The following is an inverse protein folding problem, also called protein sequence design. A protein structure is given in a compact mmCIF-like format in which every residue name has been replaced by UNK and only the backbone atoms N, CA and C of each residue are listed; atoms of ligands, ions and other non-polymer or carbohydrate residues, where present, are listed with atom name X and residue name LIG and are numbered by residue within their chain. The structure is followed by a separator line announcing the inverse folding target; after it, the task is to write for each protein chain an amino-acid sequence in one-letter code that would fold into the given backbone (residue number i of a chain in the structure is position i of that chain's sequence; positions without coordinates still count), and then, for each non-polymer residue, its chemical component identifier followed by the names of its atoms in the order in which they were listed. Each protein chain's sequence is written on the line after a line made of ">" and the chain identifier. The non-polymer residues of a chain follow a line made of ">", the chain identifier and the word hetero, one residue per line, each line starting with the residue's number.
data_IF_726175047889
#
_entry.id   IF_726175047889
#
_cell.length_a   1.000
_cell.length_b   1.000
_cell.length_c   1.000
_cell.angle_alpha   90.00
_cell.angle_beta   90.00
_cell.angle_gamma   90.00
#
_symmetry.space_group_name_H-M   'P 1'
#
loop_
_entity.id
_entity.type
_entity.pdbx_description
1 polymer ?
#
# COMPACT_ATOMS: atom_id res chain seq x y z
N UNK A 1 -9.02 17.76 -25.33
CA UNK A 1 -7.64 17.20 -25.08
C UNK A 1 -8.12 15.91 -26.19
N UNK A 2 -6.74 15.15 -26.99
CA UNK A 2 -6.94 14.58 -27.95
C UNK A 2 -6.27 13.31 -27.13
N UNK A 3 -6.67 12.30 -26.81
CA UNK A 3 -6.04 11.29 -26.29
C UNK A 3 -5.55 10.32 -27.46
N UNK A 4 -3.76 10.41 -27.05
CA UNK A 4 -3.43 9.87 -28.35
C UNK A 4 -2.88 8.31 -28.04
N UNK A 5 -3.37 7.53 -29.33
CA UNK A 5 -3.28 5.84 -28.86
C UNK A 5 -1.88 5.83 -27.93
N UNK A 6 -1.44 5.03 -27.14
CA UNK A 6 -0.35 4.87 -26.61
C UNK A 6 0.65 3.52 -27.41
N UNK A 7 1.46 3.32 -28.12
CA UNK A 7 1.90 2.63 -29.09
C UNK A 7 2.36 1.38 -28.47
N UNK A 8 2.17 0.14 -29.40
CA UNK A 8 2.36 -1.29 -28.50
C UNK A 8 3.22 -1.25 -27.86
N UNK A 9 4.45 -0.77 -27.68
CA UNK A 9 6.04 -1.16 -26.93
C UNK A 9 5.40 -0.96 -25.07
N UNK A 10 4.45 -0.03 -25.23
CA UNK A 10 4.00 0.19 -23.92
C UNK A 10 3.14 0.01 -23.37
N UNK A 11 2.10 -0.71 -24.46
CA UNK A 11 1.37 -1.48 -23.72
C UNK A 11 1.46 -2.56 -23.26
N UNK A 12 2.84 -3.79 -23.93
CA UNK A 12 2.79 -4.66 -24.00
C UNK A 12 3.73 -4.43 -22.43
N UNK A 13 4.40 -3.49 -22.22
CA UNK A 13 5.36 -3.00 -20.40
C UNK A 13 4.49 -2.71 -19.53
N UNK A 14 2.90 -2.59 -19.75
CA UNK A 14 1.70 -2.72 -18.89
C UNK A 14 1.50 -3.92 -18.60
N UNK A 15 0.88 -4.49 -20.08
CA UNK A 15 0.45 -5.88 -19.27
C UNK A 15 1.38 -6.62 -19.28
N UNK A 16 3.34 -6.74 -19.02
CA UNK A 16 4.19 -7.18 -18.78
C UNK A 16 4.14 -7.00 -17.09
N UNK A 17 3.70 -5.74 -16.64
CA UNK A 17 3.74 -5.33 -14.89
C UNK A 17 2.20 -6.28 -14.82
N UNK A 18 1.10 -6.41 -15.43
CA UNK A 18 -0.21 -6.97 -14.85
C UNK A 18 0.00 -8.60 -14.94
N UNK A 19 1.28 -8.66 -16.34
CA UNK A 19 1.04 -10.31 -15.96
C UNK A 19 2.57 -11.19 -14.54
N UNK A 20 3.15 -10.02 -14.41
CA UNK A 20 4.44 -10.25 -13.29
C UNK A 20 3.08 -10.08 -11.70
N UNK A 21 2.01 -9.56 -11.43
CA UNK A 21 1.51 -9.23 -10.55
C UNK A 21 -0.18 -10.19 -10.99
N UNK A 22 -0.16 -11.24 -12.04
CA UNK A 22 -0.57 -12.33 -12.11
C UNK A 22 0.01 -13.57 -11.79
N UNK A 23 1.11 -13.21 -12.27
CA UNK A 23 2.16 -14.78 -12.02
C UNK A 23 2.99 -14.71 -10.73
N UNK A 24 2.69 -13.37 -9.96
CA UNK A 24 2.86 -13.87 -8.38
C UNK A 24 1.92 -14.41 -7.90
N UNK A 25 0.45 -14.28 -8.22
CA UNK A 25 -0.61 -15.32 -7.71
C UNK A 25 -0.85 -16.36 -8.47
N UNK A 26 -0.31 -16.62 -9.46
CA UNK A 26 -0.34 -18.02 -9.93
C UNK A 26 1.33 -19.11 -8.90
N UNK A 27 2.24 -18.31 -8.37
CA UNK A 27 3.57 -18.86 -7.77
C UNK A 27 2.74 -19.03 -6.06
N UNK A 28 1.94 -17.76 -5.54
CA UNK A 28 1.71 -18.25 -3.94
C UNK A 28 0.34 -19.59 -4.16
N UNK A 29 -0.40 -19.73 -5.13
CA UNK A 29 -0.95 -21.19 -5.52
C UNK A 29 -0.31 -22.27 -5.47
N UNK A 30 0.73 -22.07 -5.40
CA UNK A 30 1.40 -23.60 -5.47
C UNK A 30 1.91 -23.78 -4.96
N UNK A 31 2.57 -22.52 -3.95
CA UNK A 31 3.01 -23.05 -2.02
C UNK A 31 1.68 -23.53 -1.43
N UNK A 32 0.63 -23.02 -1.47
CA UNK A 32 -0.65 -23.58 -0.70
C UNK A 32 -0.89 -24.74 -0.52
N UNK A 33 -0.49 -25.57 -1.23
CA UNK A 33 -1.39 -27.14 -1.13
C UNK A 33 -0.53 -27.73 -0.03
N UNK A 34 0.53 -27.34 0.97
CA UNK A 34 1.05 -28.35 1.77
C UNK A 34 0.93 -28.35 3.08
N UNK A 35 0.24 -27.22 3.89
CA UNK A 35 0.00 -26.91 5.82
C UNK A 35 -0.73 -26.45 6.30
N UNK A 36 -2.29 -26.91 5.80
CA UNK A 36 -3.65 -27.01 6.48
C UNK A 36 -3.52 -27.22 8.47
N UNK A 37 -2.78 -28.44 8.34
CA UNK A 37 -2.37 -28.34 9.94
C UNK A 37 -1.07 -28.10 10.92
N UNK A 38 -0.64 -26.52 10.27
CA UNK A 38 0.61 -26.34 11.24
C UNK A 38 0.86 -25.26 11.89
N UNK A 39 -0.30 -24.42 11.27
CA UNK A 39 -0.11 -23.11 11.74
C UNK A 39 -0.23 -22.82 13.06
N UNK A 40 -0.78 -23.51 13.95
CA UNK A 40 -0.90 -23.38 15.70
C UNK A 40 0.32 -23.74 15.93
N UNK A 41 0.79 -24.79 15.72
CA UNK A 41 2.24 -24.56 16.75
C UNK A 41 3.36 -24.27 16.22
N UNK A 42 3.07 -23.53 15.27
CA UNK A 42 4.50 -22.27 15.11
C UNK A 42 4.04 -21.04 15.92
N UNK A 43 2.87 -20.36 16.16
CA UNK A 43 2.29 -19.13 16.74
C UNK A 43 2.86 -19.17 18.32
N UNK A 44 2.80 -20.75 19.08
CA UNK A 44 3.49 -21.17 19.83
C UNK A 44 4.99 -20.65 20.59
N UNK A 45 6.04 -20.75 19.41
CA UNK A 45 6.83 -19.64 19.77
C UNK A 45 7.37 -18.80 18.88
N UNK A 46 6.63 -17.55 19.33
CA UNK A 46 6.74 -16.42 19.06
C UNK A 46 8.00 -15.58 18.90
N UNK A 47 8.70 -15.69 19.94
CA UNK A 47 10.01 -15.42 19.81
C UNK A 47 11.29 -15.47 18.71
N UNK A 48 10.67 -16.86 18.39
CA UNK A 48 11.31 -17.24 16.94
C UNK A 48 11.24 -17.02 15.40
N UNK A 49 9.98 -16.21 15.38
CA UNK A 49 9.50 -16.69 14.31
C UNK A 49 9.32 -14.99 13.64
N UNK A 50 10.29 -15.01 12.32
CA UNK A 50 10.55 -13.65 11.77
C UNK A 50 9.73 -13.26 10.64
N UNK A 51 9.11 -14.44 9.91
CA UNK A 51 8.18 -14.53 8.84
C UNK A 51 7.02 -15.35 9.00
N UNK A 52 6.00 -14.16 8.80
CA UNK A 52 4.92 -15.05 8.58
C UNK A 52 3.73 -14.68 7.91
N UNK A 53 3.10 -15.87 6.86
CA UNK A 53 2.77 -15.43 5.41
C UNK A 53 1.37 -16.22 5.84
N UNK A 54 0.39 -15.59 6.09
CA UNK A 54 -0.83 -16.35 5.83
C UNK A 54 -2.06 -15.79 4.53
N UNK A 55 -2.43 -16.79 3.81
CA UNK A 55 -3.25 -16.37 2.53
C UNK A 55 -4.49 -17.03 2.90
N UNK A 56 -5.36 -16.78 2.21
CA UNK A 56 -6.77 -17.73 2.15
C UNK A 56 -7.77 -17.70 3.61
N UNK A 57 -7.33 -17.46 4.39
CA UNK A 57 -7.98 -17.53 5.38
C UNK A 57 -9.55 -17.37 5.41
N UNK A 58 -10.38 -18.15 6.24
CA UNK A 58 -11.80 -18.25 6.29
C UNK A 58 -12.07 -17.16 7.52
N UNK A 59 -13.01 -16.36 7.57
CA UNK A 59 -13.31 -16.06 8.93
C UNK A 59 -13.81 -16.62 10.44
N UNK A 60 -13.52 -18.08 10.20
CA UNK A 60 -13.43 -18.75 11.62
C UNK A 60 -12.26 -19.30 12.06
N UNK A 61 -11.22 -18.93 10.56
CA UNK A 61 -9.59 -19.63 11.43
C UNK A 61 -9.26 -17.17 11.86
N UNK A 62 -9.91 -16.72 11.30
CA UNK A 62 -9.56 -15.18 12.33
C UNK A 62 -9.40 -15.41 13.61
N UNK A 63 -10.57 -15.73 14.18
CA UNK A 63 -10.57 -15.55 15.74
C UNK A 63 -9.49 -16.08 15.85
N UNK A 64 -8.89 -17.46 15.88
CA UNK A 64 -7.68 -18.02 16.58
C UNK A 64 -6.52 -17.23 16.40
N UNK A 65 -6.16 -17.29 14.89
CA UNK A 65 -5.06 -16.56 14.52
C UNK A 65 -4.63 -14.77 14.97
N UNK A 66 -6.21 -14.42 15.64
CA UNK A 66 -6.16 -12.99 16.11
C UNK A 66 -5.52 -13.13 17.36
N UNK A 67 -6.50 -14.18 18.26
CA UNK A 67 -6.07 -14.68 19.69
C UNK A 67 -4.83 -14.88 19.47
N UNK A 68 -3.92 -15.40 19.35
CA UNK A 68 -2.83 -16.16 18.93
C UNK A 68 -1.46 -15.08 18.79
N UNK A 69 -2.06 -13.90 17.98
CA UNK A 69 -1.47 -12.72 17.30
C UNK A 69 -1.60 -11.77 18.54
N UNK A 70 -2.12 -11.80 19.77
CA UNK A 70 -2.10 -10.79 20.66
C UNK A 70 -0.92 -10.72 21.66
N UNK A 71 -0.21 -11.83 21.54
CA UNK A 71 1.67 -12.06 21.84
C UNK A 71 2.00 -11.16 20.86
N UNK A 72 3.38 -10.95 21.41
CA UNK A 72 4.27 -9.86 20.89
C UNK A 72 5.24 -10.84 19.80
N UNK A 73 5.47 -10.26 18.68
CA UNK A 73 6.56 -11.49 17.98
C UNK A 73 7.86 -10.48 17.72
N UNK A 74 9.13 -10.30 18.78
CA UNK A 74 10.07 -9.80 18.79
C UNK A 74 10.58 -9.63 17.51
N UNK A 75 11.19 -10.61 16.97
CA UNK A 75 11.91 -10.93 15.81
C UNK A 75 10.94 -11.14 14.42
N UNK A 76 10.33 -10.70 14.27
CA UNK A 76 9.02 -10.58 12.83
C UNK A 76 9.17 -9.34 11.92
N UNK A 77 10.55 -9.93 11.28
CA UNK A 77 10.48 -8.98 9.85
C UNK A 77 9.25 -8.85 8.95
N UNK A 78 8.86 -9.75 8.67
CA UNK A 78 8.14 -10.44 7.21
C UNK A 78 6.46 -10.40 8.12
N UNK A 79 5.40 -9.57 7.87
CA UNK A 79 3.87 -10.04 7.58
C UNK A 79 3.20 -10.00 6.54
N UNK A 80 2.55 -10.85 6.50
CA UNK A 80 1.82 -11.18 5.25
C UNK A 80 0.24 -11.45 5.61
N UNK A 81 -0.69 -10.80 5.33
CA UNK A 81 -2.04 -10.85 5.67
C UNK A 81 -3.20 -11.04 4.74
N UNK A 82 -3.92 -12.11 4.07
CA UNK A 82 -4.75 -11.89 2.59
C UNK A 82 -5.83 -12.55 3.03
N UNK A 83 -7.00 -11.88 3.06
CA UNK A 83 -8.41 -12.35 3.31
C UNK A 83 -9.23 -11.96 2.29
N UNK A 84 -9.97 -13.14 1.65
CA UNK A 84 -10.90 -13.22 0.42
C UNK A 84 -12.73 -12.73 1.19
N UNK A 85 -12.59 -12.76 2.10
CA UNK A 85 -13.70 -13.33 3.12
C UNK A 85 -14.68 -11.64 2.80
N UNK A 86 -16.36 -11.72 2.51
CA UNK A 86 -17.15 -10.90 2.55
C UNK A 86 -17.15 -10.67 3.48
N UNK A 87 -17.16 -10.67 5.32
CA UNK A 87 -17.57 -10.41 6.16
C UNK A 87 -16.50 -10.03 6.91
N UNK A 88 -15.92 -9.20 6.96
CA UNK A 88 -14.18 -8.73 7.48
C UNK A 88 -14.26 -8.70 8.81
N UNK A 89 -13.30 -9.65 9.53
CA UNK A 89 -13.09 -9.53 10.70
C UNK A 89 -11.94 -8.19 11.44
N UNK A 90 -12.63 -7.07 11.99
CA UNK A 90 -11.51 -6.31 12.42
C UNK A 90 -10.78 -6.61 13.21
N UNK A 91 -9.67 -6.35 12.97
CA UNK A 91 -8.28 -6.38 13.80
C UNK A 91 -8.24 -5.64 15.54
N UNK A 92 -7.79 -5.95 16.55
CA UNK A 92 -7.89 -5.71 17.67
C UNK A 92 -6.70 -4.80 17.55
N UNK A 93 -6.32 -3.44 18.43
CA UNK A 93 -5.34 -2.81 18.82
C UNK A 93 -4.53 -2.99 19.42
N UNK A 94 -4.53 -4.38 19.86
CA UNK A 94 -3.47 -5.54 20.66
C UNK A 94 -2.70 -6.32 19.76
N UNK A 95 -3.06 -6.11 17.89
CA UNK A 95 -2.62 -7.02 17.00
C UNK A 95 -0.78 -6.97 17.69
N UNK A 96 -0.15 -8.17 17.09
CA UNK A 96 1.41 -8.13 17.92
C UNK A 96 1.70 -7.67 19.43
N UNK A 97 0.55 -7.89 20.03
CA UNK A 97 0.88 -7.23 21.44
C UNK A 97 0.73 -5.62 21.13
N UNK A 98 0.53 -4.83 20.73
CA UNK A 98 0.87 -3.76 20.18
C UNK A 98 1.94 -3.08 19.27
N UNK A 99 2.80 -3.68 19.20
CA UNK A 99 4.34 -3.65 18.72
C UNK A 99 4.88 -4.35 18.05
N UNK A 100 5.64 -4.22 16.74
CA UNK A 100 6.45 -4.63 16.00
C UNK A 100 7.89 -3.99 15.66
N UNK A 101 8.71 -3.66 16.67
CA UNK A 101 9.67 -2.65 16.21
C UNK A 101 10.87 -3.15 14.69
N UNK A 102 10.97 -4.58 14.67
CA UNK A 102 11.49 -5.04 13.73
C UNK A 102 11.28 -5.37 12.59
N UNK A 103 9.45 -4.70 12.21
CA UNK A 103 8.84 -5.22 11.07
C UNK A 103 8.96 -4.53 10.31
N UNK A 104 9.80 -5.40 8.48
CA UNK A 104 10.29 -4.92 7.37
C UNK A 104 9.49 -4.90 6.69
N UNK A 105 8.78 -5.78 6.24
CA UNK A 105 7.83 -5.76 5.29
C UNK A 105 6.34 -6.27 6.01
N UNK A 106 5.61 -5.19 5.05
CA UNK A 106 4.00 -5.73 5.79
C UNK A 106 3.00 -5.35 4.56
N UNK A 107 2.04 -6.35 4.40
CA UNK A 107 1.31 -7.03 3.05
C UNK A 107 -0.45 -6.87 3.76
N UNK A 108 -0.96 -5.96 3.65
CA UNK A 108 -2.61 -6.85 4.06
C UNK A 108 -3.26 -5.96 2.76
N UNK A 109 -4.16 -7.60 2.73
CA UNK A 109 -4.57 -7.64 1.66
C UNK A 109 -6.45 -8.20 1.79
N UNK A 110 -7.23 -7.31 1.30
CA UNK A 110 -8.99 -7.71 1.94
C UNK A 110 -8.97 -7.66 3.48
N UNK A 111 -8.08 -6.69 4.08
CA UNK A 111 -8.29 -7.00 5.76
C UNK A 111 -8.93 -5.28 6.11
N UNK A 112 -9.70 -5.17 6.85
CA UNK A 112 -9.91 -4.06 7.90
C UNK A 112 -8.94 -3.78 9.00
N UNK A 113 -7.81 -2.91 9.10
CA UNK A 113 -7.46 -2.70 10.01
C UNK A 113 -7.49 -1.78 10.61
N UNK A 114 -7.95 -1.00 11.91
CA UNK A 114 -8.55 0.25 12.05
C UNK A 114 -6.89 0.47 13.22
N UNK A 115 -6.51 -0.35 13.91
CA UNK A 115 -5.49 -0.09 14.65
C UNK A 115 -3.79 -0.89 13.78
N UNK A 116 -4.29 -0.49 12.42
CA UNK A 116 -2.61 0.17 12.00
C UNK A 116 -1.51 0.97 11.82
N UNK A 117 -2.68 2.12 12.12
CA UNK A 117 -1.68 3.50 12.13
C UNK A 117 -0.74 3.01 13.76
N UNK A 118 -1.25 2.33 14.48
CA UNK A 118 -0.55 2.59 16.27
C UNK A 118 0.48 1.29 15.60
N UNK A 119 -0.05 0.64 14.92
CA UNK A 119 1.10 -0.42 14.75
C UNK A 119 2.11 0.18 14.18
N UNK A 120 2.08 0.55 12.97
CA UNK A 120 3.12 1.46 12.32
C UNK A 120 3.73 2.39 12.69
N UNK A 121 3.18 2.67 13.94
CA UNK A 121 4.20 4.06 14.82
C UNK A 121 5.33 2.61 15.38
N UNK A 122 5.22 1.54 15.53
CA UNK A 122 5.93 1.14 16.28
C UNK A 122 7.30 0.34 15.29
N UNK A 123 6.92 0.24 13.98
CA UNK A 123 7.54 -0.33 13.15
C UNK A 123 8.45 0.35 12.72
N UNK A 124 9.34 1.62 13.05
CA UNK A 124 10.33 2.45 13.10
C UNK A 124 11.41 1.64 11.55
N UNK A 125 11.45 0.44 11.10
CA UNK A 125 12.63 -0.16 10.53
C UNK A 125 11.43 -0.68 8.99
N UNK A 126 10.24 -0.01 8.79
CA UNK A 126 9.59 -0.44 7.70
C UNK A 126 9.82 0.34 6.39
N UNK A 127 10.15 -1.05 5.55
CA UNK A 127 10.96 -0.95 4.44
C UNK A 127 10.03 -0.62 3.36
N UNK A 128 8.67 -1.46 3.86
CA UNK A 128 7.67 -1.91 2.44
C UNK A 128 6.73 -1.64 3.14
N UNK A 129 5.45 -1.20 2.83
CA UNK A 129 3.83 -0.82 3.13
C UNK A 129 3.15 -1.00 1.87
N UNK A 130 2.69 -2.37 1.66
CA UNK A 130 1.42 -2.81 0.89
C UNK A 130 -0.21 -3.42 1.46
N UNK A 131 -0.81 -2.21 1.28
CA UNK A 131 -2.32 -2.12 1.38
C UNK A 131 -2.81 -2.47 0.46
N UNK A 132 -3.96 -3.18 0.50
CA UNK A 132 -4.61 -4.11 -0.71
C UNK A 132 -6.00 -4.27 -0.60
N UNK A 133 -6.71 -3.89 -1.81
CA UNK A 133 -7.98 -4.64 -1.17
C UNK A 133 -8.46 -3.40 -0.08
N UNK A 134 -8.37 -2.36 0.45
CA UNK A 134 -8.50 -1.74 1.85
C UNK A 134 -9.96 -1.63 1.82
N UNK A 135 -11.00 -2.19 2.48
CA UNK A 135 -12.27 -2.46 2.48
C UNK A 135 -12.89 -0.53 2.54
N UNK A 136 -14.25 -0.23 2.69
CA UNK A 136 -14.78 0.78 3.45
C UNK A 136 -14.61 0.83 5.11
N UNK A 137 -14.75 -0.47 5.91
CA UNK A 137 -14.24 -0.21 7.11
C UNK A 137 -12.93 -0.30 7.78
N UNK A 138 -12.35 -0.67 6.70
CA UNK A 138 -10.74 -0.68 6.83
C UNK A 138 -10.03 1.27 6.18
N UNK A 139 -10.66 1.84 6.22
CA UNK A 139 -10.61 3.33 5.84
C UNK A 139 -9.75 3.81 7.18
N UNK A 140 -8.09 4.27 6.53
CA UNK A 140 -7.34 5.03 7.23
C UNK A 140 -7.06 6.56 6.80
N UNK A 141 -7.22 7.88 7.68
CA UNK A 141 -7.24 9.11 6.89
C UNK A 141 -5.61 9.18 6.85
N UNK A 142 -5.71 9.98 6.01
CA UNK A 142 -4.24 10.59 5.22
C UNK A 142 -3.23 11.15 6.33
N UNK A 143 -3.93 11.83 7.07
CA UNK A 143 -3.11 12.23 8.23
C UNK A 143 -2.60 11.04 9.42
N UNK A 144 -3.98 10.26 9.55
CA UNK A 144 -3.18 8.96 10.43
C UNK A 144 -2.07 7.91 10.17
N UNK A 145 -2.48 8.02 8.34
CA UNK A 145 -1.50 6.83 7.74
C UNK A 145 0.32 7.60 7.85
N UNK A 146 -0.01 9.30 7.43
CA UNK A 146 1.06 9.94 7.06
C UNK A 146 2.00 10.01 8.59
N UNK A 147 1.24 10.51 9.33
CA UNK A 147 1.39 10.11 11.32
C UNK A 147 2.51 8.73 11.30
N UNK A 148 1.95 7.94 10.86
CA UNK A 148 2.89 6.56 11.41
C UNK A 148 3.80 6.51 10.62
N UNK A 149 3.61 6.99 9.17
CA UNK A 149 4.30 6.73 8.22
C UNK A 149 5.97 7.53 8.71
N UNK A 150 5.69 8.80 9.35
CA UNK A 150 6.71 9.89 9.80
C UNK A 150 8.07 9.43 10.47
N UNK A 151 7.89 8.26 11.17
CA UNK A 151 8.60 7.57 12.54
C UNK A 151 9.47 6.59 11.11
N UNK A 152 9.20 6.23 9.95
CA UNK A 152 9.47 4.73 9.06
C UNK A 152 10.69 5.48 8.23
N UNK A 153 11.58 6.13 8.33
CA UNK A 153 12.85 6.75 7.55
C UNK A 153 13.51 5.27 6.75
N UNK A 154 12.99 4.36 6.77
CA UNK A 154 13.53 3.14 5.53
C UNK A 154 12.56 3.24 5.17
N UNK A 155 11.16 3.68 4.82
CA UNK A 155 10.11 3.40 3.96
C UNK A 155 10.60 3.63 2.38
N UNK A 156 10.63 2.38 1.68
CA UNK A 156 11.04 2.89 0.16
C UNK A 156 10.02 2.00 -0.46
N UNK A 157 8.93 1.95 -0.46
CA UNK A 157 7.70 1.35 -1.02
C UNK A 157 6.62 1.66 -0.12
N UNK A 158 5.23 2.25 -0.87
CA UNK A 158 4.39 2.58 -0.29
C UNK A 158 3.02 2.05 -1.32
N UNK A 159 2.15 1.18 -0.86
CA UNK A 159 1.17 0.90 -1.72
C UNK A 159 0.15 1.09 -1.08
N UNK A 160 -1.24 2.25 -1.38
CA UNK A 160 -2.48 2.34 -0.97
C UNK A 160 -3.21 1.86 -2.05
N UNK A 161 -4.15 0.83 -1.97
CA UNK A 161 -5.51 0.32 -2.97
C UNK A 161 -6.94 0.21 -2.20
N UNK A 162 -7.27 1.17 -2.84
CA UNK A 162 -9.04 0.92 -1.75
C UNK A 162 -9.93 0.04 -3.07
N UNK A 163 -10.91 -0.45 -2.53
CA UNK A 163 -11.36 -1.65 -3.26
C UNK A 163 -13.12 -0.68 -3.85
N UNK A 164 -13.24 0.53 -3.32
CA UNK A 164 -14.80 1.54 -3.35
C UNK A 164 -14.75 2.86 -3.19
N UNK A 165 -14.84 3.55 -3.71
CA UNK A 165 -15.03 5.12 -3.93
C UNK A 165 -15.55 5.84 -2.27
N UNK A 166 -16.06 5.17 -2.03
CA UNK A 166 -17.42 5.29 -0.80
C UNK A 166 -16.19 5.17 0.68
N UNK A 167 -15.19 5.07 0.71
CA UNK A 167 -14.04 5.48 1.30
C UNK A 167 -14.13 6.72 2.14
N UNK A 168 -15.03 7.58 2.27
CA UNK A 168 -15.35 8.60 2.50
C UNK A 168 -15.43 8.89 4.15
N UNK A 169 -14.66 9.23 5.06
CA UNK A 169 -15.56 9.50 5.99
C UNK A 169 -15.75 11.01 6.31
N UNK A 170 -17.10 11.10 6.93
CA UNK A 170 -18.03 12.18 6.78
C UNK A 170 -17.68 13.20 6.54
N UNK A 171 -18.01 13.58 5.24
CA UNK A 171 -17.24 15.22 5.10
C UNK A 171 -17.32 16.28 5.60
N UNK A 172 -17.89 16.37 7.11
CA UNK A 172 -17.80 17.38 7.87
C UNK A 172 -17.58 17.87 8.80
N UNK A 173 -16.32 17.58 8.75
CA UNK A 173 -14.99 17.87 9.70
C UNK A 173 -13.85 18.95 9.29
N UNK A 174 -13.84 20.19 9.48
CA UNK A 174 -13.33 21.42 9.05
C UNK A 174 -11.60 20.64 9.33
N UNK A 175 -10.82 21.43 8.50
CA UNK A 175 -9.56 20.77 7.98
C UNK A 175 -9.19 21.34 9.22
N UNK A 176 -7.78 20.80 9.98
CA UNK A 176 -7.48 20.27 11.25
C UNK A 176 -6.02 21.29 10.66
N UNK A 177 -5.41 22.18 11.63
CA UNK A 177 -4.39 23.12 11.38
C UNK A 177 -3.51 23.02 10.33
N UNK A 178 -2.63 23.47 10.12
CA UNK A 178 -1.89 22.89 8.90
C UNK A 178 -0.69 22.16 9.66
N UNK A 179 -0.44 20.68 8.86
CA UNK A 179 -0.03 20.03 9.29
C UNK A 179 1.60 20.34 9.03
N UNK A 180 2.98 19.76 9.63
CA UNK A 180 4.03 19.91 9.31
C UNK A 180 4.18 18.72 7.92
N UNK A 181 4.57 19.31 7.47
CA UNK A 181 5.07 17.83 6.52
C UNK A 181 5.85 16.86 7.05
N UNK A 182 5.85 15.07 6.68
CA UNK A 182 6.58 14.60 6.77
C UNK A 182 7.41 14.00 5.98
N UNK A 183 8.85 14.29 6.26
CA UNK A 183 9.44 13.78 4.52
C UNK A 183 10.10 12.03 5.10
N UNK A 184 9.94 12.07 3.90
CA UNK A 184 10.38 10.36 3.96
C UNK A 184 11.13 10.48 3.10
N UNK A 185 12.28 10.09 3.77
CA UNK A 185 13.84 10.36 2.71
C UNK A 185 14.09 9.28 1.77
N UNK A 186 13.69 7.93 2.28
CA UNK A 186 14.00 6.34 0.94
C UNK A 186 12.74 6.43 0.18
N UNK A 187 12.02 7.16 0.23
CA UNK A 187 10.53 6.46 -0.63
C UNK A 187 11.03 6.72 -1.87
N UNK A 188 10.87 5.47 -2.81
CA UNK A 188 11.66 5.73 -3.83
C UNK A 188 9.94 5.39 -5.02
N UNK A 189 9.22 4.47 -4.20
CA UNK A 189 7.79 4.02 -4.73
C UNK A 189 6.90 4.27 -4.36
N UNK A 190 5.62 4.54 -4.82
CA UNK A 190 4.41 5.54 -4.38
C UNK A 190 3.18 4.86 -5.53
N UNK A 191 2.48 3.79 -5.22
CA UNK A 191 1.36 3.40 -5.52
C UNK A 191 0.22 3.72 -4.68
N UNK A 192 -0.72 4.27 -5.54
CA UNK A 192 -1.69 4.53 -4.90
C UNK A 192 -3.22 4.18 -6.20
N UNK A 193 -4.15 3.48 -5.82
CA UNK A 193 -5.43 3.52 -6.10
C UNK A 193 -6.78 4.10 -4.68
N UNK A 194 -7.42 5.11 -5.52
CA UNK A 194 -8.54 5.84 -4.66
C UNK A 194 -9.14 6.78 -5.22
N UNK A 195 -10.15 7.25 -4.30
CA UNK A 195 -10.69 8.88 -4.59
C UNK A 195 -9.26 9.73 -4.35
N UNK A 196 -9.84 10.87 -5.42
CA UNK A 196 -8.63 11.87 -5.85
C UNK A 196 -8.53 12.70 -4.46
N UNK A 197 -9.82 13.05 -3.83
CA UNK A 197 -9.50 13.86 -2.48
C UNK A 197 -8.20 12.99 -1.35
N UNK A 198 -8.52 12.06 -1.53
CA UNK A 198 -7.38 11.23 -0.18
C UNK A 198 -5.89 11.76 -0.99
N UNK A 199 -5.63 11.22 -1.81
CA UNK A 199 -4.08 11.61 -2.22
C UNK A 199 -3.75 12.63 -2.22
N UNK A 200 -4.80 13.67 -2.83
CA UNK A 200 -4.32 15.08 -2.69
C UNK A 200 -4.03 15.68 -0.89
N UNK A 201 -4.73 15.10 0.16
CA UNK A 201 -4.59 15.45 1.69
C UNK A 201 -3.79 14.90 1.63
N UNK A 202 -3.27 13.70 1.34
CA UNK A 202 -1.60 12.91 1.62
C UNK A 202 -0.45 13.30 0.85
N UNK A 203 -0.85 13.95 -0.29
CA UNK A 203 0.61 14.18 -0.94
C UNK A 203 0.85 16.38 -0.32
N UNK A 204 -0.25 16.66 0.22
CA UNK A 204 0.24 17.86 0.86
C UNK A 204 0.74 17.77 2.32
N UNK A 205 0.53 16.65 2.28
CA UNK A 205 1.36 15.92 4.19
C UNK A 205 2.64 15.13 3.98
N UNK A 206 3.41 15.25 2.90
CA UNK A 206 4.60 14.42 2.46
C UNK A 206 5.45 14.90 1.96
N UNK A 207 6.71 15.02 1.64
CA UNK A 207 7.55 15.40 1.29
C UNK A 207 8.73 13.77 0.90
N UNK A 208 9.01 13.60 -0.36
CA UNK A 208 9.34 12.33 -0.76
C UNK A 208 10.81 12.80 -1.72
N UNK A 209 11.83 12.81 -1.01
CA UNK A 209 12.91 14.02 -2.26
C UNK A 209 13.31 12.56 -3.09
N UNK A 210 13.33 11.06 -2.84
CA UNK A 210 14.10 10.15 -3.40
C UNK A 210 12.77 9.30 -4.27
N UNK A 211 11.32 9.88 -4.72
CA UNK A 211 10.37 9.10 -5.31
C UNK A 211 11.09 9.27 -6.79
N UNK A 212 11.17 7.66 -7.07
CA UNK A 212 11.43 7.38 -8.68
C UNK A 212 9.84 7.02 -9.12
N UNK A 213 9.68 6.14 -8.72
CA UNK A 213 7.99 5.71 -9.56
C UNK A 213 7.10 6.36 -8.68
N UNK A 214 6.31 7.06 -9.42
CA UNK A 214 4.56 7.44 -8.76
C UNK A 214 3.77 6.84 -9.95
N UNK A 215 2.88 6.52 -9.27
CA UNK A 215 1.53 5.73 -9.76
C UNK A 215 0.37 5.99 -8.95
N UNK A 216 -0.66 6.42 -9.68
CA UNK A 216 -1.90 6.82 -9.21
C UNK A 216 -3.25 6.75 -10.24
N UNK A 217 -4.44 5.86 -9.91
CA UNK A 217 -5.07 5.52 -10.14
C UNK A 217 -6.38 5.65 -9.34
N UNK A 218 -7.14 6.90 -10.37
CA UNK A 218 -8.31 7.27 -9.63
C UNK A 218 -9.29 6.57 -9.62
N UNK A 219 -10.62 6.77 -8.78
CA UNK A 219 -11.71 6.19 -8.85
C UNK A 219 -13.07 7.64 -9.41
N UNK A 220 -12.37 8.81 -9.48
CA UNK A 220 -13.16 10.06 -9.48
C UNK A 220 -13.15 9.91 -11.43
N UNK A 221 -14.42 10.23 -12.12
CA UNK A 221 -13.94 10.97 -13.74
C UNK A 221 -13.88 12.27 -13.85
N UNK A 222 -13.79 13.28 -13.18
CA UNK A 222 -13.65 14.40 -13.11
C UNK A 222 -12.72 14.81 -11.50
N UNK A 223 -11.41 14.95 -11.89
CA UNK A 223 -10.53 15.06 -11.03
C UNK A 223 -9.57 16.41 -10.89
N UNK A 224 -9.56 17.40 -10.15
CA UNK A 224 -8.83 18.46 -10.25
C UNK A 224 -7.78 17.77 -9.15
N UNK A 225 -6.48 18.38 -9.76
CA UNK A 225 -5.35 17.87 -8.82
C UNK A 225 -4.31 18.59 -8.63
N UNK A 226 -4.30 19.93 -8.25
CA UNK A 226 -3.53 21.20 -7.69
C UNK A 226 -2.02 20.14 -6.82
N UNK A 227 -2.49 19.46 -5.85
CA UNK A 227 -1.10 19.38 -4.92
C UNK A 227 -0.52 18.21 -5.95
N UNK A 228 -1.04 17.22 -6.95
CA UNK A 228 -0.42 16.28 -7.39
C UNK A 228 0.44 17.05 -8.11
N UNK A 229 0.43 18.36 -9.23
CA UNK A 229 1.09 18.86 -9.81
C UNK A 229 2.08 19.81 -9.13
N UNK A 230 1.67 20.17 -7.83
CA UNK A 230 3.08 20.93 -7.39
C UNK A 230 3.92 19.64 -6.50
N UNK A 231 3.04 18.38 -6.02
CA UNK A 231 4.28 17.31 -5.28
C UNK A 231 5.12 17.12 -6.54
N UNK A 232 4.62 17.15 -7.80
CA UNK A 232 5.54 16.38 -8.86
C UNK A 232 6.55 17.27 -9.26
N UNK A 233 6.14 18.76 -9.31
CA UNK A 233 7.05 19.80 -9.48
C UNK A 233 8.13 20.16 -8.26
N UNK A 234 8.03 19.52 -6.96
CA UNK A 234 9.45 19.52 -5.94
C UNK A 234 9.76 18.67 -5.38
N UNK A 235 9.13 17.24 -6.36
CA UNK A 235 9.95 16.54 -6.79
C UNK A 235 11.25 16.20 -7.63
N UNK A 236 12.24 14.96 -7.05
CA UNK A 236 13.15 15.31 -8.54
C UNK A 236 12.90 14.73 -10.17
N UNK A 237 12.21 14.06 -9.62
CA UNK A 237 11.51 13.46 -10.45
C UNK A 237 11.07 14.25 -11.70
N UNK A 238 10.68 15.35 -11.28
CA UNK A 238 9.96 16.66 -12.70
C UNK A 238 11.42 16.49 -13.55
N UNK A 239 12.38 16.32 -13.48
CA UNK A 239 13.55 16.68 -14.07
C UNK A 239 14.34 15.86 -14.70
N UNK A 240 13.71 14.35 -14.12
CA UNK A 240 13.95 12.93 -15.17
C UNK A 240 12.92 12.48 -15.69
N UNK A 241 11.87 13.12 -15.42
CA UNK A 241 10.54 12.72 -16.84
C UNK A 241 10.56 12.93 -17.70
N UNK A 242 11.01 11.94 -18.71
CA UNK A 242 10.69 11.82 -20.07
C UNK A 242 9.53 11.44 -20.15
N UNK A 243 8.72 11.03 -19.87
CA UNK A 243 7.46 10.00 -20.01
C UNK A 243 6.33 10.55 -18.95
N UNK A 244 5.40 10.03 -19.83
CA UNK A 244 4.01 10.80 -18.45
C UNK A 244 2.75 9.92 -19.34
N UNK A 245 2.94 8.65 -18.99
CA UNK A 245 1.27 7.96 -19.46
C UNK A 245 0.68 8.35 -18.40
N UNK A 246 -0.90 8.53 -19.55
CA UNK A 246 -2.21 8.72 -19.20
C UNK A 246 -3.01 7.55 -20.01
N UNK A 247 -3.16 6.95 -19.02
CA UNK A 247 -4.16 5.58 -19.20
C UNK A 247 -5.26 5.78 -18.92
N UNK A 248 -6.18 6.02 -19.32
CA UNK A 248 -8.00 5.63 -19.12
C UNK A 248 -8.50 4.33 -19.92
N UNK A 249 -8.64 3.66 -18.38
CA UNK A 249 -9.07 2.35 -18.50
C UNK A 249 -10.74 2.26 -18.07
N UNK A 250 -11.84 2.20 -18.86
CA UNK A 250 -13.05 1.79 -18.07
C UNK A 250 -13.02 0.33 -17.55
N UNK A 251 -13.30 0.29 -16.32
CA UNK A 251 -13.92 -0.81 -15.45
C UNK A 251 -15.60 -0.93 -15.33
N UNK A 252 -16.13 -1.28 -15.14
CA UNK A 252 -17.26 -1.59 -15.39
C UNK A 252 -18.24 -0.47 -14.03
N UNK A 253 -17.27 0.75 -13.29
CA UNK A 253 -17.49 0.92 -12.20
C UNK A 253 -16.36 2.43 -12.39
N UNK A 254 -15.25 2.34 -12.91
CA UNK A 254 -14.12 3.09 -12.81
C UNK A 254 -13.62 3.64 -13.90
N UNK A 255 -12.89 5.01 -14.12
CA UNK A 255 -12.05 5.64 -15.03
C UNK A 255 -10.90 5.34 -14.27
N UNK A 256 -9.62 4.67 -14.44
CA UNK A 256 -8.84 4.42 -14.00
C UNK A 256 -7.74 5.12 -14.67
N UNK A 257 -6.80 6.50 -14.66
CA UNK A 257 -6.21 7.16 -14.74
C UNK A 257 -4.71 7.06 -14.40
N UNK A 258 -4.04 6.27 -15.17
CA UNK A 258 -2.81 5.98 -14.10
C UNK A 258 -1.56 7.29 -14.83
N UNK A 259 -0.95 7.75 -13.78
CA UNK A 259 0.33 8.26 -13.90
C UNK A 259 1.39 7.61 -14.06
N UNK A 260 2.51 7.07 -14.63
CA UNK A 260 3.31 6.74 -15.06
C UNK A 260 4.59 7.47 -15.25
N UNK A 261 5.07 7.78 -13.79
CA UNK A 261 6.06 8.40 -13.81
C UNK A 261 7.78 7.10 -13.55
N UNK A 262 8.59 7.38 -15.10
CA UNK A 262 10.02 6.75 -14.61
C UNK A 262 11.11 7.49 -15.06
N UNK A 263 11.84 7.32 -14.04
CA UNK A 263 13.08 7.95 -14.83
C UNK A 263 14.33 6.76 -15.70
N UNK A 264 14.71 7.32 -16.56
CA UNK A 264 15.28 6.45 -17.60
C UNK A 264 16.37 5.34 -16.50
N UNK A 265 16.51 4.13 -17.08
CA UNK A 265 17.20 3.37 -16.55
C UNK A 265 19.02 4.02 -16.84
N UNK A 266 19.80 4.32 -16.06
CA UNK A 266 20.79 3.93 -16.41
C UNK A 266 21.38 2.82 -16.60
N UNK A 267 20.80 2.59 -17.62
CA UNK A 267 21.55 1.09 -18.31
C UNK A 267 22.92 0.72 -17.43
N UNK A 268 22.99 -0.21 -16.42
CA UNK A 268 24.05 -0.91 -16.34
C UNK A 268 24.70 -1.69 -17.38
N UNK A 269 25.31 -0.77 -18.09
CA UNK A 269 26.43 -1.22 -18.65
C UNK A 269 27.65 -1.84 -17.83
N UNK A 270 27.78 -3.03 -17.19
CA UNK A 270 29.36 -3.25 -16.06
C UNK A 270 29.53 -3.75 -16.94
N UNK A 271 30.80 -3.58 -17.37
CA UNK A 271 32.03 -4.23 -18.26
C UNK A 271 32.74 -5.06 -16.83
#
# INVERSE_FOLDING_TARGET
>A
MSIDMLPDDILLDIFGFYVDIARMEAWQTLVHRKKRGQHHAVLERSDRVDDIELTNLKSSDWEQILAAMQEPFPELTRLQLRSHDETPSVFPDSFLGGSAPRLQHLWFEGIPFPGLPKLLLSATHLVSLRLLDIPHSGYISPEAIVTALSTSTRLKLLWLHFVSPQSRPDQARQPPPPLTRSVLPTLTNFWFQGVSKYVEIFLTLIDAPRLKVLEITFFDIVFDTPQLNRFINHTPISKLLEKAYVTSFRYDNATVVNFILETSGDDNNSG
#
